data_IF_520808371265
#
_entry.id   IF_520808371265
#
_cell.length_a   1.000
_cell.length_b   1.000
_cell.length_c   1.000
_cell.angle_alpha   90.00
_cell.angle_beta   90.00
_cell.angle_gamma   90.00
#
_symmetry.space_group_name_H-M   'P 1'
#
loop_
_entity.id
_entity.type
_entity.pdbx_description
1 polymer ?
#
# COMPACT_ATOMS: atom_id res chain seq x y z
N UNK A 1 5.55 -6.24 -7.95
CA UNK A 1 5.49 -5.06 -7.33
C UNK A 1 6.13 -3.81 -8.47
N UNK A 2 5.57 -3.60 -9.58
CA UNK A 2 6.57 -2.04 -10.10
C UNK A 2 5.70 -0.73 -10.22
N UNK A 3 6.00 -0.08 -9.25
CA UNK A 3 5.42 1.46 -9.26
C UNK A 3 5.08 1.83 -10.81
N UNK A 4 5.99 2.13 -11.13
CA UNK A 4 5.45 2.59 -12.93
C UNK A 4 4.99 2.03 -13.61
N UNK A 5 4.63 0.43 -13.62
CA UNK A 5 4.07 -0.25 -14.58
C UNK A 5 2.62 0.25 -14.16
N UNK A 6 1.71 0.17 -12.81
CA UNK A 6 1.02 0.57 -12.15
C UNK A 6 0.34 1.64 -12.20
N UNK A 7 1.44 2.90 -12.33
CA UNK A 7 0.60 4.35 -12.63
C UNK A 7 0.84 4.05 -14.23
N UNK A 8 1.48 3.90 -15.08
CA UNK A 8 1.34 3.99 -16.25
C UNK A 8 -0.32 3.36 -16.98
N UNK A 9 -0.55 2.50 -16.34
CA UNK A 9 -1.97 1.47 -16.28
C UNK A 9 -2.92 2.55 -15.93
N UNK A 10 -2.89 3.17 -15.02
CA UNK A 10 -4.34 3.83 -14.22
C UNK A 10 -4.04 5.06 -15.10
N UNK A 11 -3.03 5.73 -15.71
CA UNK A 11 -3.19 6.59 -16.86
C UNK A 11 -3.87 6.12 -17.75
N UNK A 12 -3.78 5.15 -18.47
CA UNK A 12 -4.62 4.54 -19.64
C UNK A 12 -6.06 4.10 -19.38
N UNK A 13 -6.15 4.07 -17.93
CA UNK A 13 -8.10 4.01 -17.73
C UNK A 13 -8.65 5.71 -18.30
N UNK A 14 -9.46 4.67 -19.15
CA UNK A 14 -10.50 5.30 -19.27
C UNK A 14 -11.35 6.55 -18.63
N UNK A 15 -11.39 8.10 -19.04
CA UNK A 15 -12.12 8.71 -18.01
C UNK A 15 -10.61 9.40 -16.51
N UNK A 16 -9.68 8.76 -16.84
CA UNK A 16 -8.29 9.49 -15.74
C UNK A 16 -8.24 10.61 -16.43
N UNK A 17 -8.06 11.50 -17.32
CA UNK A 17 -7.69 12.99 -17.47
C UNK A 17 -8.64 13.48 -16.99
N UNK A 18 -10.28 13.19 -17.17
CA UNK A 18 -11.44 14.11 -16.54
C UNK A 18 -11.34 14.08 -15.11
N UNK A 19 -11.00 13.38 -14.58
CA UNK A 19 -11.18 13.19 -12.87
C UNK A 19 -9.76 12.85 -11.88
N UNK A 20 -8.74 12.54 -12.60
CA UNK A 20 -7.62 12.55 -11.82
C UNK A 20 -7.13 14.03 -11.90
N UNK A 21 -6.12 14.47 -10.27
CA UNK A 21 -5.36 16.00 -10.66
C UNK A 21 -4.29 15.18 -9.93
N UNK A 22 -4.14 14.28 -9.29
CA UNK A 22 -2.96 13.54 -8.65
C UNK A 22 -3.26 11.87 -8.78
N UNK A 23 -1.76 11.59 -8.10
CA UNK A 23 -1.87 10.05 -7.71
C UNK A 23 -0.90 10.31 -6.08
N UNK A 24 -1.42 9.43 -4.99
CA UNK A 24 -0.26 9.08 -4.03
C UNK A 24 0.19 8.02 -4.21
N UNK A 25 1.37 7.87 -3.77
CA UNK A 25 2.05 6.15 -4.10
C UNK A 25 2.35 6.05 -2.59
N UNK A 26 2.44 4.70 -1.91
CA UNK A 26 2.88 4.21 -0.50
C UNK A 26 3.99 3.19 -1.48
N UNK A 27 5.15 3.14 -1.14
CA UNK A 27 6.25 1.27 -1.37
C UNK A 27 6.64 1.74 -0.25
N UNK A 28 5.92 0.49 0.58
CA UNK A 28 6.35 0.30 1.85
C UNK A 28 7.69 -0.99 1.70
N UNK A 29 8.60 -0.74 2.36
CA UNK A 29 10.13 -0.99 2.32
C UNK A 29 10.38 -2.14 3.75
N UNK A 30 10.68 -2.88 3.84
CA UNK A 30 11.12 -3.94 5.37
C UNK A 30 12.59 -3.34 5.36
N UNK A 31 12.44 -2.85 6.37
CA UNK A 31 13.24 -2.04 7.14
C UNK A 31 14.34 -3.01 7.98
N UNK A 32 15.45 -2.64 8.22
CA UNK A 32 16.71 -3.40 8.81
C UNK A 32 16.57 -3.23 10.36
N UNK A 33 15.79 -2.94 11.03
CA UNK A 33 15.11 -2.46 12.17
C UNK A 33 13.88 -2.58 12.89
N UNK A 34 13.21 -2.73 13.90
CA UNK A 34 12.14 -2.20 14.70
C UNK A 34 11.24 -1.76 14.96
N UNK A 35 10.19 -0.50 14.33
CA UNK A 35 10.00 0.21 14.84
C UNK A 35 9.58 0.54 16.04
N UNK A 36 9.60 -0.59 17.10
CA UNK A 36 9.02 -0.34 17.98
C UNK A 36 10.56 -0.26 19.38
N UNK A 37 11.59 -0.91 18.81
CA UNK A 37 12.47 -0.33 20.00
C UNK A 37 14.22 -0.39 19.10
N UNK A 38 14.34 -0.23 17.68
CA UNK A 38 14.69 -0.24 16.68
C UNK A 38 16.07 -1.60 16.96
N UNK A 39 15.73 -2.78 17.56
CA UNK A 39 16.44 -3.83 17.19
C UNK A 39 16.52 -3.97 15.71
N UNK A 40 17.28 -4.80 15.73
CA UNK A 40 17.63 -5.49 14.10
C UNK A 40 17.03 -6.31 13.81
N UNK A 41 16.36 -6.47 12.58
CA UNK A 41 15.25 -7.23 11.85
C UNK A 41 16.40 -8.16 10.55
N UNK A 42 16.79 -9.27 10.96
CA UNK A 42 17.22 -9.87 9.59
C UNK A 42 16.45 -10.23 8.37
N UNK A 43 15.11 -10.15 8.95
CA UNK A 43 13.99 -10.79 7.83
C UNK A 43 12.33 -10.61 8.41
N UNK A 44 11.24 -10.35 7.92
CA UNK A 44 10.16 -10.69 7.90
C UNK A 44 9.22 -11.94 7.39
N UNK A 45 8.18 -12.49 8.29
CA UNK A 45 7.36 -13.09 7.06
C UNK A 45 6.06 -12.71 7.02
N UNK A 46 5.42 -12.17 6.07
CA UNK A 46 4.57 -11.55 5.71
C UNK A 46 3.30 -12.65 5.30
N UNK A 47 2.11 -12.58 5.57
CA UNK A 47 0.85 -12.84 5.00
C UNK A 47 -0.04 -11.63 4.80
N UNK A 48 -1.02 -11.55 3.97
CA UNK A 48 -2.34 -10.81 3.88
C UNK A 48 -3.64 -11.57 3.34
N UNK A 49 -4.91 -11.01 3.80
CA UNK A 49 -5.59 -11.29 3.66
C UNK A 49 -6.65 -10.27 2.24
N UNK A 50 -6.73 -10.92 1.15
CA UNK A 50 -6.44 -10.42 0.04
C UNK A 50 -8.37 -10.04 -0.33
N UNK A 51 -8.97 -10.89 0.28
CA UNK A 51 -10.73 -10.45 0.42
C UNK A 51 -10.80 -9.50 1.14
N UNK A 52 -10.21 -9.43 2.14
CA UNK A 52 -10.47 -8.22 3.11
C UNK A 52 -9.76 -7.02 2.45
N UNK A 53 -8.71 -6.85 1.89
CA UNK A 53 -7.79 -5.76 1.36
C UNK A 53 -8.83 -5.48 0.16
N UNK A 54 -9.17 -6.24 -0.83
CA UNK A 54 -10.17 -5.78 -1.81
C UNK A 54 -10.82 -5.11 -1.30
N UNK A 55 -11.97 -5.61 -0.35
CA UNK A 55 -13.04 -5.15 0.29
C UNK A 55 -13.07 -3.86 0.76
N UNK A 56 -11.76 -3.50 1.44
CA UNK A 56 -11.20 -2.35 1.92
C UNK A 56 -11.55 -0.81 0.78
N UNK A 57 -10.20 -1.55 0.03
CA UNK A 57 -10.58 -0.96 -1.72
C UNK A 57 -11.69 -0.52 -1.87
N UNK A 58 -12.32 -1.40 -2.63
CA UNK A 58 -13.90 -1.26 -2.84
C UNK A 58 -14.68 0.14 -1.69
N UNK A 59 -14.89 -0.35 -1.11
CA UNK A 59 -15.19 0.66 0.39
C UNK A 59 -14.67 2.10 -0.09
N UNK A 60 -13.74 2.25 0.03
CA UNK A 60 -12.63 3.42 -0.06
C UNK A 60 -12.88 4.23 -1.72
N UNK A 61 -13.35 3.64 -2.45
CA UNK A 61 -13.24 3.82 -3.67
C UNK A 61 -14.55 4.72 -3.97
N UNK A 62 -15.26 4.54 -3.32
CA UNK A 62 -17.13 4.92 -3.41
C UNK A 62 -16.52 6.72 -2.47
N UNK A 63 -15.53 6.74 -1.80
CA UNK A 63 -15.66 8.08 -1.35
C UNK A 63 -15.34 9.37 -2.75
N UNK A 64 -15.85 10.66 -2.28
CA UNK A 64 -15.90 11.62 -2.86
C UNK A 64 -14.39 12.36 -4.27
N UNK A 65 -14.42 11.89 -4.94
CA UNK A 65 -12.95 12.55 -5.87
C UNK A 65 -12.41 11.24 -6.25
N UNK A 66 -12.51 10.16 -5.67
CA UNK A 66 -11.75 9.03 -6.03
C UNK A 66 -12.04 8.41 -7.13
N UNK A 67 -10.81 8.53 -8.01
CA UNK A 67 -11.01 7.36 -9.18
C UNK A 67 -10.95 6.07 -9.24
N UNK A 68 -9.75 5.82 -8.53
CA UNK A 68 -9.22 4.37 -8.34
C UNK A 68 -8.09 4.30 -7.48
N UNK A 69 -8.21 3.33 -6.87
CA UNK A 69 -7.19 2.21 -5.84
C UNK A 69 -6.51 1.20 -6.02
N UNK A 70 -5.52 1.11 -5.96
CA UNK A 70 -4.49 -0.25 -6.46
C UNK A 70 -3.99 -0.44 -5.23
N UNK A 71 -3.67 -1.40 -4.76
CA UNK A 71 -3.27 -1.94 -3.42
C UNK A 71 -2.64 -3.48 -3.99
N UNK A 72 -1.68 -3.58 -3.68
CA UNK A 72 -0.53 -5.29 -3.93
C UNK A 72 0.74 -5.17 -3.10
N UNK A 73 0.42 -6.56 -2.32
CA UNK A 73 1.21 -6.72 -1.20
C UNK A 73 1.83 -8.20 -1.78
N UNK A 74 3.42 -7.77 -0.94
CA UNK A 74 4.45 -9.02 -1.36
C UNK A 74 3.72 -10.40 -0.21
N UNK A 75 4.05 -11.59 -0.40
CA UNK A 75 3.97 -12.39 0.98
C UNK A 75 5.22 -13.36 1.40
N UNK A 76 5.39 -14.24 2.46
CA UNK A 76 6.36 -15.08 2.58
C UNK A 76 7.87 -14.21 3.38
N UNK A 77 8.84 -14.84 3.40
CA UNK A 77 10.18 -14.13 4.02
C UNK A 77 10.79 -13.18 2.99
N UNK A 78 10.44 -12.54 3.52
CA UNK A 78 11.35 -10.94 2.82
C UNK A 78 12.49 -10.54 4.03
N UNK A 79 13.48 -9.80 2.98
CA UNK A 79 14.66 -9.54 3.47
C UNK A 79 14.95 -7.95 3.58
N UNK A 80 15.63 -7.02 4.03
CA UNK A 80 15.31 -5.93 4.10
C UNK A 80 15.77 -5.00 3.27
N UNK A 81 15.20 -4.05 2.64
CA UNK A 81 15.16 -3.64 1.18
C UNK A 81 13.92 -4.09 0.20
N UNK A 82 13.23 -4.88 0.13
CA UNK A 82 12.01 -5.55 -0.40
C UNK A 82 11.25 -4.85 -0.35
N UNK A 83 10.39 -4.96 -1.38
CA UNK A 83 9.11 -4.26 -1.33
C UNK A 83 8.16 -5.03 -0.53
N UNK A 84 7.19 -4.36 0.34
CA UNK A 84 6.00 -4.75 1.38
C UNK A 84 4.90 -4.90 0.74
N UNK A 85 4.96 -3.50 0.15
CA UNK A 85 3.18 -3.02 0.31
C UNK A 85 2.73 -2.03 -1.22
N UNK A 86 2.69 -1.60 -2.11
CA UNK A 86 2.45 -0.96 -2.97
C UNK A 86 0.83 -0.23 -2.81
N UNK A 87 0.55 1.02 -2.54
CA UNK A 87 -0.95 1.11 -2.34
C UNK A 87 -0.80 2.73 -3.24
N UNK A 88 -1.46 2.66 -4.30
CA UNK A 88 -1.92 4.06 -5.23
C UNK A 88 -3.62 4.52 -4.97
N UNK A 89 -3.74 5.60 -4.90
CA UNK A 89 -5.12 6.69 -4.59
C UNK A 89 -4.92 7.45 -5.81
N UNK A 90 -5.54 7.29 -7.05
CA UNK A 90 -5.49 8.05 -7.42
C UNK A 90 -6.85 8.86 -7.34
N UNK A 91 -7.18 10.08 -7.54
CA UNK A 91 -8.56 11.33 -7.44
C UNK A 91 -8.26 12.45 -7.89
N UNK A 92 -9.27 13.34 -7.72
CA UNK A 92 -9.33 14.67 -8.47
C UNK A 92 -8.26 15.89 -7.38
N UNK A 93 -8.32 16.22 -6.38
CA UNK A 93 -7.55 16.97 -5.68
C UNK A 93 -7.27 16.58 -4.04
N UNK A 94 -5.78 17.09 -3.60
CA UNK A 94 -5.70 17.21 -2.53
C UNK A 94 -6.32 16.52 -1.50
N UNK A 95 -7.11 17.83 -1.18
CA UNK A 95 -8.16 16.96 0.09
C UNK A 95 -8.59 16.16 0.28
N UNK A 96 -9.35 15.20 -0.97
CA UNK A 96 -10.01 14.06 -1.21
C UNK A 96 -8.86 13.17 -1.02
N UNK A 97 -7.52 12.89 -1.75
CA UNK A 97 -6.85 12.02 -2.15
C UNK A 97 -6.06 11.93 -0.87
N UNK A 98 -5.56 12.86 -0.13
CA UNK A 98 -4.80 12.58 1.26
C UNK A 98 -5.46 11.93 2.49
N UNK A 99 -7.09 12.67 2.65
CA UNK A 99 -7.38 11.74 3.77
C UNK A 99 -7.64 10.66 2.99
N UNK A 100 -8.57 10.32 1.91
CA UNK A 100 -8.22 8.80 1.65
C UNK A 100 -7.38 7.82 1.92
N UNK A 101 -5.70 8.39 1.19
CA UNK A 101 -4.69 7.93 1.41
C UNK A 101 -4.46 7.50 2.77
N UNK A 102 -4.61 8.44 3.96
CA UNK A 102 -4.03 8.57 5.20
C UNK A 102 -4.99 7.14 5.90
N UNK A 103 -6.30 7.01 5.63
CA UNK A 103 -6.81 6.03 5.84
C UNK A 103 -6.93 4.77 5.56
N UNK A 104 -6.60 4.49 4.25
CA UNK A 104 -6.75 3.27 3.38
C UNK A 104 -5.45 2.83 4.17
N UNK A 105 -3.92 3.41 4.52
CA UNK A 105 -2.85 2.91 4.33
C UNK A 105 -2.60 2.35 6.10
N UNK A 106 -3.84 3.01 6.91
CA UNK A 106 -3.75 2.69 8.76
C UNK A 106 -4.90 1.37 8.11
N UNK A 107 -5.60 1.48 7.75
CA UNK A 107 -7.19 0.24 7.28
C UNK A 107 -6.41 -0.58 7.08
N UNK A 108 -5.43 -1.22 5.64
CA UNK A 108 -4.60 -2.19 5.47
C UNK A 108 -3.48 -3.04 6.23
N UNK A 109 -3.03 -2.15 6.78
CA UNK A 109 -1.84 -2.37 7.65
C UNK A 109 -2.74 -2.53 9.46
N UNK A 110 -3.51 -2.27 9.52
CA UNK A 110 -4.00 -2.93 10.70
C UNK A 110 -4.90 -4.33 10.31
N UNK A 111 -5.89 -3.84 9.08
CA UNK A 111 -6.74 -5.33 9.02
C UNK A 111 -6.13 -6.27 7.96
N UNK A 112 -5.48 -5.98 7.32
CA UNK A 112 -5.59 -7.05 5.84
C UNK A 112 -3.86 -7.81 5.94
N UNK A 113 -3.13 -7.01 6.32
CA UNK A 113 -1.80 -7.26 6.46
C UNK A 113 -1.33 -7.85 7.52
N UNK A 114 -0.28 -8.80 7.45
CA UNK A 114 -0.08 -9.64 8.65
C UNK A 114 1.71 -9.88 9.02
N UNK A 115 2.28 -9.41 9.77
CA UNK A 115 3.83 -9.27 9.40
C UNK A 115 4.67 -9.85 10.99
N UNK A 116 5.35 -10.48 10.83
CA UNK A 116 6.50 -11.08 11.92
C UNK A 116 8.00 -10.53 11.62
N UNK A 117 8.29 -10.12 12.50
CA UNK A 117 9.54 -9.22 12.34
C UNK A 117 10.64 -10.81 13.05
N UNK A 118 11.93 -10.80 12.45
CA UNK A 118 12.82 -12.13 12.84
C UNK A 118 14.25 -11.36 13.05
N UNK A 119 14.87 -11.65 14.09
CA UNK A 119 15.71 -10.72 14.45
C UNK A 119 17.08 -11.91 14.33
N UNK A 120 18.21 -11.52 14.25
CA UNK A 120 19.58 -12.22 13.98
C UNK A 120 19.74 -13.53 15.00
N UNK A 121 19.59 -14.03 14.59
CA UNK A 121 20.08 -15.39 15.66
C UNK A 121 20.94 -15.54 16.24
N UNK A 122 21.26 -15.49 17.73
CA UNK A 122 22.44 -15.61 18.38
C UNK A 122 23.61 -16.17 18.55
#
# INVERSE_FOLDING_TARGET
>A
MDVNKVLQELKARPGFTDHVGMMLVHNGVVRGWSRKDHAPVSSITVSHDQAKMDAICHEMEQRPGIFAIVAQANEGDLQPGDDLLLLVVAGDIRENVKATFAELLDRIKSEAVIKQEHGPEA
#
